data_IF_948698959410
#
_entry.id   IF_948698959410
#
_cell.length_a   1.000
_cell.length_b   1.000
_cell.length_c   1.000
_cell.angle_alpha   90.00
_cell.angle_beta   90.00
_cell.angle_gamma   90.00
#
_symmetry.space_group_name_H-M   'P 1'
#
loop_
_entity.id
_entity.type
_entity.pdbx_description
1 polymer ?
#
# COMPACT_ATOMS: atom_id res chain seq x y z
N UNK A 1 26.60 -1.22 12.93
CA UNK A 1 26.13 -2.51 13.59
C UNK A 1 25.33 -3.30 12.03
N UNK A 2 26.20 -4.25 11.60
CA UNK A 2 25.31 -5.35 10.74
C UNK A 2 24.13 -5.24 11.14
N UNK A 3 22.56 -4.72 10.65
CA UNK A 3 21.22 -5.55 10.89
C UNK A 3 21.26 -6.39 10.09
N UNK A 4 20.94 -7.78 10.72
CA UNK A 4 20.04 -8.55 9.97
C UNK A 4 19.31 -8.36 8.81
N UNK A 5 18.92 -8.72 7.55
CA UNK A 5 18.10 -8.78 6.64
C UNK A 5 17.05 -9.79 7.18
N UNK A 6 15.81 -9.34 7.29
CA UNK A 6 14.53 -10.14 6.99
C UNK A 6 13.80 -10.10 6.18
N UNK A 7 13.22 -11.13 5.67
CA UNK A 7 12.60 -11.05 4.19
C UNK A 7 11.11 -10.85 4.22
N UNK A 8 10.06 -10.68 4.41
CA UNK A 8 8.68 -10.54 4.36
C UNK A 8 7.84 -10.00 3.41
N UNK A 9 7.01 -11.08 3.17
CA UNK A 9 5.51 -10.84 2.17
C UNK A 9 5.25 -9.16 2.00
N UNK A 10 4.78 -8.81 0.84
CA UNK A 10 4.78 -7.64 0.86
C UNK A 10 3.36 -7.55 2.11
N UNK A 11 2.38 -8.81 1.96
CA UNK A 11 1.35 -8.62 2.46
C UNK A 11 1.61 -8.27 4.54
N UNK A 12 2.48 -9.28 4.44
CA UNK A 12 3.09 -8.67 5.70
C UNK A 12 3.38 -7.29 6.53
N UNK A 13 4.59 -6.31 5.21
CA UNK A 13 4.68 -5.13 5.13
C UNK A 13 3.57 -4.07 5.44
N UNK A 14 2.45 -4.38 4.80
CA UNK A 14 1.36 -3.55 4.85
C UNK A 14 0.26 -3.64 5.64
N UNK A 15 0.02 -4.84 6.63
CA UNK A 15 -0.75 -5.25 6.91
C UNK A 15 -0.38 -4.39 8.68
N UNK A 16 -1.89 -3.43 8.92
CA UNK A 16 -1.53 -2.53 9.79
C UNK A 16 -0.90 -1.36 9.55
N UNK A 17 -0.40 -0.60 8.54
CA UNK A 17 0.12 -0.18 7.69
C UNK A 17 -0.65 1.23 7.57
N UNK A 18 -0.49 2.31 8.12
CA UNK A 18 -1.46 3.78 8.44
C UNK A 18 -1.55 4.72 6.97
N UNK A 19 -2.43 5.09 6.50
CA UNK A 19 -2.82 5.81 5.25
C UNK A 19 -3.95 6.65 5.69
N UNK A 20 -3.97 8.01 5.19
CA UNK A 20 -5.02 8.94 5.25
C UNK A 20 -4.40 9.67 6.34
N UNK A 21 -5.30 10.50 6.91
CA UNK A 21 -5.16 11.59 8.25
C UNK A 21 -6.79 11.73 8.77
N UNK A 22 -7.04 11.93 10.05
CA UNK A 22 -7.74 11.77 10.72
C UNK A 22 -9.08 10.81 10.38
N UNK A 23 -8.81 9.79 10.59
CA UNK A 23 -10.17 8.42 10.11
C UNK A 23 -10.55 8.40 8.51
N UNK A 24 -9.88 9.28 7.69
CA UNK A 24 -10.05 8.98 6.07
C UNK A 24 -8.79 9.06 5.00
N UNK A 25 -9.13 8.60 4.14
CA UNK A 25 -8.26 8.72 2.43
C UNK A 25 -8.74 9.33 1.84
N UNK A 26 -8.34 9.51 0.77
CA UNK A 26 -9.25 9.96 -0.46
C UNK A 26 -8.17 8.64 -1.62
N UNK A 27 -9.71 8.49 -2.66
CA UNK A 27 -8.87 7.62 -3.77
C UNK A 27 -8.00 8.61 -4.50
N UNK A 28 -6.97 7.89 -5.24
CA UNK A 28 -6.55 8.76 -6.23
C UNK A 28 -6.92 9.27 -7.12
N UNK A 29 -7.63 8.38 -7.74
CA UNK A 29 -8.07 8.77 -9.32
C UNK A 29 -9.71 9.66 -9.18
N UNK A 30 -10.84 9.08 -8.29
CA UNK A 30 -11.83 9.80 -8.01
C UNK A 30 -11.78 10.95 -6.78
N UNK A 31 -10.92 10.97 -5.90
CA UNK A 31 -10.98 11.91 -4.68
C UNK A 31 -12.31 11.50 -4.10
N UNK A 32 -12.84 10.17 -4.32
CA UNK A 32 -13.92 10.40 -3.01
C UNK A 32 -13.84 10.11 -1.81
N UNK A 33 -13.91 10.32 -0.64
CA UNK A 33 -13.39 9.90 0.62
C UNK A 33 -13.82 8.30 0.72
N UNK A 34 -12.71 7.57 1.27
CA UNK A 34 -12.66 6.42 1.97
C UNK A 34 -12.60 6.24 3.37
N UNK A 35 -13.26 5.32 4.54
CA UNK A 35 -13.10 5.48 5.29
C UNK A 35 -13.01 3.92 5.59
N UNK A 36 -13.39 3.88 7.14
CA UNK A 36 -12.88 2.35 7.85
C UNK A 36 -14.35 1.55 7.32
N UNK A 37 -13.99 0.41 6.98
CA UNK A 37 -14.83 -0.84 6.53
C UNK A 37 -14.60 -0.77 4.34
N UNK A 38 -14.04 0.26 4.35
CA UNK A 38 -14.26 0.30 2.79
C UNK A 38 -13.09 -0.44 2.37
N UNK A 39 -13.45 -1.47 1.18
CA UNK A 39 -12.68 -1.96 0.37
C UNK A 39 -11.58 -1.38 -0.82
N UNK A 40 -10.47 -1.28 -0.57
CA UNK A 40 -9.65 -0.65 -1.55
C UNK A 40 -8.64 -1.09 -2.42
N UNK A 41 -8.00 -0.26 -3.25
CA UNK A 41 -6.73 -1.33 -4.12
C UNK A 41 -5.39 -0.44 -3.39
N UNK A 42 -4.37 -0.32 -3.40
CA UNK A 42 -3.11 -0.08 -3.19
C UNK A 42 -2.39 -0.30 -3.94
N UNK A 43 -1.52 0.88 -4.68
CA UNK A 43 -0.46 0.66 -5.64
C UNK A 43 0.99 1.03 -4.50
N UNK A 44 1.50 0.05 -4.24
CA UNK A 44 3.27 0.68 -3.96
C UNK A 44 4.17 -0.21 -4.74
N UNK A 45 5.42 0.67 -4.08
CA UNK A 45 6.98 0.28 -4.95
C UNK A 45 7.78 0.33 -3.75
N UNK A 46 8.70 -0.26 -4.15
CA UNK A 46 10.65 -0.04 -3.18
C UNK A 46 11.32 -0.14 -4.56
N UNK A 47 12.07 1.13 -4.20
CA UNK A 47 13.58 0.95 -5.09
C UNK A 47 14.55 -0.48 -5.10
N UNK A 48 15.21 -0.78 -5.86
CA UNK A 48 16.34 -1.90 -5.56
C UNK A 48 17.00 -1.61 -4.27
N UNK A 49 17.55 0.19 -4.40
CA UNK A 49 18.29 0.43 -3.52
C UNK A 49 18.11 1.26 -2.04
N UNK A 50 16.80 0.68 -2.05
CA UNK A 50 15.75 1.36 -0.84
C UNK A 50 15.29 0.36 0.10
N UNK A 51 15.14 -0.23 1.00
CA UNK A 51 14.53 -0.90 1.77
C UNK A 51 13.14 -0.43 2.54
N UNK A 52 12.76 0.53 2.09
CA UNK A 52 11.10 1.27 2.67
C UNK A 52 10.35 1.44 0.94
N UNK A 53 8.94 0.43 1.52
CA UNK A 53 8.00 0.76 0.67
C UNK A 53 7.31 1.97 0.56
N UNK A 54 6.99 2.41 -0.29
CA UNK A 54 6.11 3.60 -0.15
C UNK A 54 4.65 3.68 -1.01
N UNK A 55 3.42 4.13 -0.17
CA UNK A 55 2.02 3.68 -1.24
C UNK A 55 1.79 4.72 -1.96
N UNK A 56 2.25 4.83 -2.87
CA UNK A 56 2.35 5.60 -3.93
C UNK A 56 0.69 6.09 -4.41
N UNK A 57 -0.32 5.11 -4.21
CA UNK A 57 -1.95 5.47 -4.62
C UNK A 57 -2.19 4.68 -3.97
N UNK A 58 -3.67 4.78 -3.65
CA UNK A 58 -4.94 4.32 -2.63
C UNK A 58 -6.24 4.49 -3.30
N UNK A 59 -6.60 3.31 -3.75
CA UNK A 59 -8.04 3.26 -4.70
C UNK A 59 -9.62 2.99 -4.16
N UNK A 60 -10.34 3.60 -4.30
CA UNK A 60 -11.67 2.88 -3.91
C UNK A 60 -11.72 1.56 -4.80
N UNK A 61 -13.02 1.10 -4.59
CA UNK A 61 -13.65 0.08 -4.93
C UNK A 61 -13.81 0.11 -6.44
N UNK A 62 -14.43 1.43 -6.53
CA UNK A 62 -15.06 1.96 -8.19
C UNK A 62 -14.16 2.01 -9.18
N UNK A 63 -13.09 2.72 -8.69
CA UNK A 63 -11.81 3.02 -9.46
C UNK A 63 -10.95 1.94 -9.40
N UNK A 64 -10.90 0.60 -9.95
CA UNK A 64 -10.23 -0.60 -9.62
C UNK A 64 -9.22 -0.91 -10.67
N UNK A 65 -9.42 -0.12 -12.13
CA UNK A 65 -8.68 0.09 -13.46
C UNK A 65 -7.29 0.14 -13.06
N UNK A 66 -6.73 -0.06 -12.17
CA UNK A 66 -5.10 -0.07 -11.76
C UNK A 66 -4.27 -1.32 -12.27
N UNK A 67 -5.37 -2.04 -13.57
CA UNK A 67 -4.68 -2.73 -14.59
C UNK A 67 -3.07 -2.46 -15.28
N UNK A 68 -2.69 -1.57 -15.36
CA UNK A 68 -1.70 -1.44 -16.02
C UNK A 68 -0.20 -0.04 -15.42
N UNK A 69 0.62 -0.90 -14.47
CA UNK A 69 0.98 0.16 -14.22
C UNK A 69 2.28 -0.53 -15.39
N UNK A 70 2.72 0.50 -16.06
CA UNK A 70 4.15 0.33 -17.16
C UNK A 70 4.68 0.14 -16.13
N UNK A 71 5.54 -0.71 -15.64
CA UNK A 71 6.19 -1.04 -14.49
C UNK A 71 7.79 -0.52 -14.62
N UNK A 72 8.27 -0.04 -13.50
CA UNK A 72 9.26 1.17 -13.07
C UNK A 72 10.92 0.06 -13.59
N UNK A 73 11.96 0.28 -14.12
CA UNK A 73 12.91 -0.34 -13.90
C UNK A 73 13.60 -0.11 -12.60
N UNK A 74 14.20 -0.79 -12.26
CA UNK A 74 14.61 -1.18 -10.95
C UNK A 74 13.56 -0.81 -9.27
N UNK A 75 12.32 -0.95 -9.99
CA UNK A 75 11.48 -0.85 -8.56
C UNK A 75 10.77 -2.30 -8.77
N UNK A 76 10.61 -2.62 -7.20
CA UNK A 76 9.72 -3.79 -6.75
C UNK A 76 8.18 -2.53 -6.77
N UNK A 77 7.48 -3.45 -7.60
CA UNK A 77 5.76 -2.45 -7.52
C UNK A 77 4.58 -3.47 -7.12
N UNK A 78 4.17 -3.75 -6.42
CA UNK A 78 2.83 -4.35 -6.04
C UNK A 78 1.63 -3.23 -6.28
N UNK A 79 0.46 -4.49 -6.38
CA UNK A 79 -1.09 -4.15 -6.11
C UNK A 79 -1.52 -5.05 -5.68
N UNK A 80 -2.23 -4.49 -4.43
CA UNK A 80 -3.31 -5.50 -3.19
C UNK A 80 -4.37 -4.79 -3.21
N UNK A 81 -5.36 -5.90 -3.06
CA UNK A 81 -6.81 -5.54 -2.66
C UNK A 81 -6.33 -5.49 -1.11
N UNK A 82 -7.55 -4.71 -0.44
CA UNK A 82 -7.59 -4.41 0.86
C UNK A 82 -8.54 -4.70 1.69
N UNK A 83 -8.84 -4.44 2.83
CA UNK A 83 -10.06 -3.02 3.48
C UNK A 83 -9.51 -2.14 4.47
N UNK A 84 -9.89 -1.48 4.88
CA UNK A 84 -9.36 0.15 5.78
C UNK A 84 -10.15 -0.53 6.97
N UNK A 85 -9.13 -0.29 8.19
CA UNK A 85 -9.54 0.06 9.44
C UNK A 85 -9.47 0.81 10.37
N UNK A 86 -9.63 0.65 11.80
CA UNK A 86 -9.21 1.87 12.45
C UNK A 86 -7.97 0.83 13.41
N UNK A 87 -6.94 1.01 13.77
CA UNK A 87 -6.11 0.78 14.68
C UNK A 87 -6.52 1.83 15.99
N UNK A 88 -6.48 1.66 16.56
CA UNK A 88 -6.60 2.32 18.88
C UNK A 88 -5.59 2.03 18.80
N UNK A 89 -4.39 2.66 19.66
CA UNK A 89 -3.83 2.73 20.78
C UNK A 89 -4.02 2.94 21.87
N UNK A 90 -4.65 2.46 23.13
CA UNK A 90 -5.83 3.08 24.53
C UNK A 90 -3.72 3.36 25.13
N UNK A 91 -2.72 3.49 24.87
CA UNK A 91 -2.26 4.11 25.70
C UNK A 91 -1.74 5.72 25.40
N UNK A 92 -1.69 6.15 24.08
CA UNK A 92 -1.40 6.90 23.85
C UNK A 92 -2.73 7.79 23.00
N UNK A 93 -4.08 6.92 23.17
CA UNK A 93 -5.37 7.54 23.01
C UNK A 93 -5.44 7.69 21.63
N UNK A 94 -4.65 7.98 20.74
CA UNK A 94 -4.42 7.47 19.33
C UNK A 94 -5.27 6.40 18.87
N UNK A 95 -5.79 6.78 17.71
CA UNK A 95 -6.21 6.56 16.39
C UNK A 95 -6.19 6.48 14.91
N UNK A 96 -5.84 5.52 14.34
CA UNK A 96 -5.06 5.48 12.65
C UNK A 96 -5.86 4.67 12.30
N UNK A 97 -6.38 5.07 10.32
CA UNK A 97 -6.90 4.15 9.79
C UNK A 97 -5.65 3.81 9.10
N UNK A 98 -5.89 2.31 8.96
CA UNK A 98 -5.25 1.31 8.85
C UNK A 98 -5.21 0.38 7.51
N UNK A 99 -4.44 -0.37 6.98
CA UNK A 99 -4.74 -1.54 6.03
C UNK A 99 -4.67 -2.92 6.46
N UNK A 100 -5.96 -3.15 6.39
CA UNK A 100 -6.17 -4.80 6.79
C UNK A 100 -6.48 -5.69 5.61
N UNK A 101 -6.16 -6.80 6.09
CA UNK A 101 -6.17 -8.19 5.08
C UNK A 101 -5.21 -7.81 3.71
N UNK A 102 -4.16 -7.23 3.81
CA UNK A 102 -3.71 -7.23 2.07
C UNK A 102 -3.62 -8.38 1.29
N UNK A 103 -3.70 -8.55 0.12
CA UNK A 103 -3.71 -9.32 -0.91
C UNK A 103 -3.06 -9.02 -2.30
N UNK A 104 -2.22 -8.97 -2.31
CA UNK A 104 -1.35 -8.95 -3.91
C UNK A 104 -2.02 -9.99 -4.81
N UNK A 105 -2.54 -9.02 -5.65
CA UNK A 105 -3.02 -9.03 -7.07
C UNK A 105 -1.81 -9.68 -7.81
N UNK A 106 -1.23 -7.86 -7.89
CA UNK A 106 -0.51 -8.24 -9.17
C UNK A 106 1.37 -7.77 -8.11
N UNK A 107 2.14 -8.82 -8.91
CA UNK A 107 3.50 -8.11 -8.39
C UNK A 107 4.32 -8.26 -9.64
N UNK A 108 5.48 -7.10 -9.65
CA UNK A 108 6.58 -7.00 -11.11
C UNK A 108 8.08 -6.80 -9.93
N UNK A 109 8.93 -7.58 -10.20
CA UNK A 109 10.09 -7.62 -9.89
C UNK A 109 10.88 -6.60 -10.28
N UNK A 110 12.17 -5.92 -10.15
CA UNK A 110 12.71 -4.82 -10.12
C UNK A 110 13.24 -5.14 -11.86
N UNK A 111 13.68 -6.25 -12.04
CA UNK A 111 14.18 -6.63 -13.57
C UNK A 111 12.67 -6.47 -14.37
N UNK A 112 12.08 -6.50 -14.38
CA UNK A 112 10.54 -6.51 -15.27
C UNK A 112 9.94 -5.84 -15.36
N UNK A 113 10.63 -4.25 -15.39
CA UNK A 113 10.21 -2.96 -15.46
C UNK A 113 11.04 -2.16 -17.17
N UNK A 114 10.38 -1.18 -17.10
CA UNK A 114 11.40 -0.26 -18.46
C UNK A 114 11.28 0.66 -18.16
N UNK A 115 12.52 1.36 -18.53
CA UNK A 115 13.12 2.80 -18.64
C UNK A 115 11.88 3.68 -18.56
N UNK A 116 11.69 4.63 -17.43
CA UNK A 116 10.29 5.28 -17.31
C UNK A 116 10.73 6.83 -18.14
#
# INVERSE_FOLDING_TARGET
MSGEIVDAAPEQVFEGHAVGAGGKACCGSCRRTVREGDRIIVYAYRMSDMRRWSVAQLSCRSCSDLDVLTPTLGATEVVMNARLAVTADAATQESRLTIRAPQVTTFSAPEEGREA
#
